data_IF_313459592910
#
_entry.id   IF_313459592910
#
_cell.length_a   1.000
_cell.length_b   1.000
_cell.length_c   1.000
_cell.angle_alpha   90.00
_cell.angle_beta   90.00
_cell.angle_gamma   90.00
#
_symmetry.space_group_name_H-M   'P 1'
#
loop_
_entity.id
_entity.type
_entity.pdbx_description
1 polymer ?
#
# COMPACT_ATOMS: atom_id res chain seq x y z
N UNK A 1 -25.05 37.15 -47.60
CA UNK A 1 -25.54 35.78 -47.51
C UNK A 1 -24.82 34.16 -47.52
N UNK A 2 -23.72 34.23 -48.66
CA UNK A 2 -23.05 33.11 -49.06
C UNK A 2 -21.96 33.33 -48.19
N UNK A 3 -21.13 34.27 -47.96
CA UNK A 3 -20.19 34.12 -46.94
C UNK A 3 -20.17 33.49 -45.48
N UNK A 4 -21.08 33.77 -45.08
CA UNK A 4 -21.81 33.09 -43.26
C UNK A 4 -22.10 31.54 -43.63
N UNK A 5 -22.59 31.10 -44.81
CA UNK A 5 -23.02 29.95 -45.43
C UNK A 5 -22.09 28.78 -45.18
N UNK A 6 -20.90 29.53 -46.23
CA UNK A 6 -19.80 28.74 -46.17
C UNK A 6 -18.71 28.80 -45.03
N UNK A 7 -18.66 29.64 -43.92
CA UNK A 7 -18.31 29.49 -42.72
C UNK A 7 -18.86 28.36 -41.96
N UNK A 8 -20.35 28.58 -41.81
CA UNK A 8 -21.03 27.63 -41.00
C UNK A 8 -20.60 26.06 -41.70
N UNK A 9 -20.21 26.03 -42.70
CA UNK A 9 -19.68 24.82 -43.40
C UNK A 9 -18.68 23.87 -42.95
N UNK A 10 -18.02 24.95 -42.92
CA UNK A 10 -16.13 25.09 -42.65
C UNK A 10 -16.01 24.42 -41.00
N UNK A 11 -17.27 25.76 -39.60
CA UNK A 11 -17.05 25.19 -38.99
C UNK A 11 -17.90 23.70 -38.15
N UNK A 12 -18.93 23.04 -39.05
CA UNK A 12 -19.40 21.72 -38.81
C UNK A 12 -18.57 20.82 -39.32
N UNK A 13 -17.82 21.40 -40.68
CA UNK A 13 -17.00 19.66 -40.93
C UNK A 13 -15.85 20.05 -40.37
N UNK A 14 -14.90 21.16 -39.47
CA UNK A 14 -14.19 20.94 -38.11
C UNK A 14 -14.52 20.26 -37.10
N UNK A 15 -15.52 20.40 -36.82
CA UNK A 15 -16.58 19.53 -35.51
C UNK A 15 -16.43 18.12 -36.29
N UNK A 16 -17.12 17.54 -37.21
CA UNK A 16 -16.86 16.51 -37.49
C UNK A 16 -15.72 15.57 -37.30
N UNK A 17 -14.59 16.38 -38.11
CA UNK A 17 -13.03 16.05 -37.77
C UNK A 17 -12.62 15.69 -36.53
N UNK A 18 -13.14 16.70 -35.56
CA UNK A 18 -12.75 16.60 -34.12
C UNK A 18 -13.83 15.11 -33.48
N UNK A 19 -14.52 15.11 -33.44
CA UNK A 19 -15.52 14.55 -33.34
C UNK A 19 -15.10 12.69 -33.41
N UNK A 20 -14.80 12.44 -34.93
CA UNK A 20 -14.11 11.60 -35.42
C UNK A 20 -12.55 11.35 -34.37
N UNK A 21 -12.36 11.98 -34.34
CA UNK A 21 -10.75 11.75 -33.77
C UNK A 21 -10.64 11.61 -32.27
N UNK A 22 -12.56 11.77 -31.55
CA UNK A 22 -12.20 11.54 -30.41
C UNK A 22 -13.04 10.27 -29.96
N UNK A 23 -13.61 10.03 -31.27
CA UNK A 23 -14.40 8.42 -30.71
C UNK A 23 -13.11 7.48 -31.44
N UNK A 24 -12.20 7.93 -32.12
CA UNK A 24 -10.97 6.87 -32.27
C UNK A 24 -10.26 6.53 -31.06
N UNK A 25 -9.59 8.12 -30.25
CA UNK A 25 -8.96 8.06 -29.28
C UNK A 25 -9.86 6.92 -27.68
N UNK A 26 -11.02 7.14 -28.03
CA UNK A 26 -11.92 6.27 -26.82
C UNK A 26 -11.80 4.98 -26.79
N UNK A 27 -11.79 4.89 -28.63
CA UNK A 27 -11.23 3.26 -28.96
C UNK A 27 -10.18 3.18 -28.16
N UNK A 28 -9.71 3.40 -28.42
CA UNK A 28 -8.12 3.06 -28.55
C UNK A 28 -7.71 3.00 -27.14
N UNK A 29 -8.57 3.90 -26.42
CA UNK A 29 -7.81 3.76 -25.03
C UNK A 29 -9.10 2.47 -23.99
N UNK A 30 -10.45 2.06 -24.93
CA UNK A 30 -10.94 1.00 -24.54
C UNK A 30 -10.35 -0.13 -24.37
N UNK A 31 -10.09 -0.42 -25.72
CA UNK A 31 -9.00 -1.86 -26.39
C UNK A 31 -7.73 -1.90 -25.11
N UNK A 32 -6.91 -0.76 -24.84
CA UNK A 32 -5.63 -0.80 -24.37
C UNK A 32 -6.08 -1.49 -22.58
N UNK A 33 -7.34 -0.39 -22.50
CA UNK A 33 -8.09 -0.92 -21.12
C UNK A 33 -8.10 -2.44 -20.99
N UNK A 34 -8.65 -2.90 -21.79
CA UNK A 34 -8.88 -4.54 -22.29
C UNK A 34 -7.85 -5.43 -21.88
N UNK A 35 -6.84 -4.66 -22.90
CA UNK A 35 -5.52 -5.67 -22.63
C UNK A 35 -5.08 -5.81 -21.36
N UNK A 36 -5.06 -4.40 -20.59
CA UNK A 36 -4.61 -4.61 -19.29
C UNK A 36 -5.53 -5.76 -18.37
N UNK A 37 -6.35 -5.85 -18.60
CA UNK A 37 -7.38 -6.65 -17.58
C UNK A 37 -7.42 -8.14 -18.33
N UNK A 38 -6.90 -8.07 -19.14
CA UNK A 38 -6.78 -9.75 -19.81
C UNK A 38 -5.45 -10.40 -19.63
N UNK A 39 -4.40 -9.15 -18.98
CA UNK A 39 -2.91 -9.50 -18.92
C UNK A 39 -2.91 -9.51 -17.13
N UNK A 40 -3.43 -9.18 -16.66
CA UNK A 40 -4.38 -9.14 -14.74
C UNK A 40 -4.77 -10.48 -14.73
N UNK A 41 -5.82 -10.94 -15.43
CA UNK A 41 -6.67 -12.20 -15.42
C UNK A 41 -6.13 -13.59 -15.33
N UNK A 42 -5.04 -13.07 -16.48
CA UNK A 42 -3.86 -14.83 -16.53
C UNK A 42 -3.17 -14.78 -15.43
N UNK A 43 -2.91 -14.45 -14.54
CA UNK A 43 -2.02 -14.23 -13.77
C UNK A 43 -2.52 -14.33 -12.38
N UNK A 44 -3.98 -14.33 -12.09
CA UNK A 44 -4.44 -14.24 -10.53
C UNK A 44 -4.90 -15.45 -10.10
N UNK A 45 -4.54 -16.95 -10.92
CA UNK A 45 -5.15 -17.87 -10.25
C UNK A 45 -4.18 -19.18 -10.56
N UNK A 46 -3.26 -18.96 -10.99
CA UNK A 46 -1.91 -19.05 -11.51
C UNK A 46 -0.75 -19.20 -10.90
N UNK A 47 0.66 -19.78 -10.62
CA UNK A 47 1.84 -19.10 -11.17
C UNK A 47 2.36 -18.94 -12.46
N UNK A 48 2.79 -18.10 -13.30
CA UNK A 48 3.03 -18.04 -14.54
C UNK A 48 4.80 -18.05 -14.41
N UNK A 49 5.30 -18.52 -15.63
CA UNK A 49 6.50 -18.76 -16.32
C UNK A 49 7.02 -17.22 -16.23
N UNK A 50 8.76 -16.92 -16.01
CA UNK A 50 9.26 -15.58 -15.97
C UNK A 50 9.11 -15.30 -17.62
N UNK A 51 9.01 -15.69 -18.88
CA UNK A 51 8.98 -14.67 -20.11
C UNK A 51 7.37 -14.60 -19.67
N UNK A 52 6.61 -14.97 -19.28
CA UNK A 52 4.98 -14.45 -19.39
C UNK A 52 4.92 -13.11 -18.35
N UNK A 53 5.57 -13.51 -17.11
CA UNK A 53 5.65 -12.40 -16.33
C UNK A 53 5.84 -10.91 -16.90
N UNK A 54 7.75 -11.15 -17.68
CA UNK A 54 8.37 -9.57 -18.48
C UNK A 54 7.61 -9.22 -19.05
N UNK A 55 6.60 -10.22 -20.11
CA UNK A 55 6.02 -9.43 -21.09
C UNK A 55 4.40 -8.91 -20.60
N UNK A 56 3.76 -9.51 -19.71
CA UNK A 56 2.89 -8.76 -19.17
C UNK A 56 3.47 -7.11 -18.31
N UNK A 57 4.93 -7.43 -18.09
CA UNK A 57 5.69 -5.99 -17.43
C UNK A 57 5.09 -5.21 -18.36
N UNK A 58 5.37 -4.99 -19.92
CA UNK A 58 5.81 -4.18 -20.73
C UNK A 58 4.14 -3.65 -20.79
N UNK A 59 3.06 -4.19 -20.15
CA UNK A 59 1.62 -3.39 -20.26
C UNK A 59 1.04 -3.03 -18.92
N UNK A 60 1.97 -3.44 -18.01
CA UNK A 60 1.34 -3.25 -16.40
C UNK A 60 1.97 -1.51 -16.04
N UNK A 61 1.30 -1.02 -15.25
CA UNK A 61 1.57 -0.13 -14.48
C UNK A 61 2.42 -0.45 -13.28
N UNK A 62 2.45 0.16 -12.27
CA UNK A 62 2.65 -0.45 -10.67
C UNK A 62 1.45 -0.59 -10.04
N UNK A 63 0.45 0.24 -10.21
CA UNK A 63 -0.56 0.48 -9.98
C UNK A 63 -1.48 -1.31 -10.04
N UNK A 64 -1.93 -1.34 -11.19
CA UNK A 64 -2.07 -2.71 -11.90
C UNK A 64 -1.14 -3.65 -11.52
N UNK A 65 0.65 -3.91 -11.44
CA UNK A 65 0.96 -4.29 -11.03
C UNK A 65 0.49 -4.76 -8.67
N UNK A 66 0.21 -4.09 -8.20
CA UNK A 66 0.09 -3.62 -6.42
C UNK A 66 -1.17 -4.66 -6.64
N UNK A 67 -2.65 -4.36 -7.58
CA UNK A 67 -3.66 -4.78 -7.81
C UNK A 67 -3.60 -6.65 -7.77
N UNK A 68 -2.53 -6.70 -8.49
CA UNK A 68 -2.58 -8.12 -9.07
C UNK A 68 -1.46 -8.77 -8.17
N UNK A 69 -0.86 -8.77 -6.85
CA UNK A 69 -0.36 -9.09 -6.18
C UNK A 69 -1.54 -9.25 -5.11
N UNK A 70 -2.54 -7.90 -4.78
CA UNK A 70 -3.85 -8.39 -3.92
C UNK A 70 -4.67 -8.97 -4.70
N UNK A 71 -4.96 -9.08 -5.36
CA UNK A 71 -5.91 -9.99 -6.00
C UNK A 71 -5.79 -11.56 -5.86
N UNK A 72 -4.28 -11.77 -6.24
CA UNK A 72 -4.07 -13.20 -6.15
C UNK A 72 -3.55 -13.77 -4.67
N UNK A 73 -3.67 -12.39 -3.63
CA UNK A 73 -3.78 -12.88 -2.35
C UNK A 73 -5.06 -13.20 -1.88
N UNK A 74 -6.05 -12.86 -2.71
CA UNK A 74 -7.15 -12.78 -2.19
C UNK A 74 -7.97 -14.54 -2.56
N UNK A 75 -7.04 -14.92 -3.41
CA UNK A 75 -7.43 -16.14 -3.96
C UNK A 75 -6.63 -16.82 -3.23
N UNK A 76 -6.05 -16.61 -2.07
CA UNK A 76 -5.06 -17.49 -1.48
C UNK A 76 -3.98 -17.93 -1.79
N UNK A 77 -3.39 -17.44 -2.98
CA UNK A 77 -2.41 -17.51 -3.24
C UNK A 77 -0.94 -16.36 -3.09
N UNK A 78 0.60 -16.51 -3.09
CA UNK A 78 0.91 -15.83 -3.39
C UNK A 78 1.15 -14.95 -4.46
N UNK A 79 1.33 -13.37 -3.71
CA UNK A 79 1.12 -12.13 -4.73
C UNK A 79 2.20 -12.04 -5.75
N UNK A 80 3.13 -13.02 -5.58
CA UNK A 80 4.24 -12.55 -6.59
C UNK A 80 3.98 -13.84 -8.17
N UNK A 81 3.71 -13.32 -8.93
CA UNK A 81 3.32 -14.42 -9.69
C UNK A 81 3.85 -15.70 -10.20
N UNK A 82 5.38 -15.73 -10.26
CA UNK A 82 6.14 -16.64 -10.37
C UNK A 82 6.23 -17.73 -9.24
N UNK A 83 5.34 -17.35 -7.96
CA UNK A 83 5.09 -18.37 -6.88
C UNK A 83 3.98 -19.19 -6.88
N UNK A 84 4.06 -20.46 -7.05
CA UNK A 84 2.23 -21.08 -6.74
C UNK A 84 2.05 -21.81 -5.49
N UNK A 85 3.07 -20.83 -4.41
CA UNK A 85 2.69 -21.27 -3.03
C UNK A 85 1.19 -20.65 -2.45
N UNK A 86 0.35 -21.39 -1.88
CA UNK A 86 -0.95 -21.25 -1.20
C UNK A 86 -0.50 -20.25 0.06
N UNK A 87 -1.23 -19.00 0.63
CA UNK A 87 -1.17 -18.02 1.64
C UNK A 87 -2.26 -19.18 3.06
N UNK A 88 -1.68 -19.70 3.60
CA UNK A 88 -2.17 -20.52 4.94
C UNK A 88 -2.10 -19.79 5.95
N UNK A 89 -1.16 -19.06 6.30
CA UNK A 89 -1.33 -18.23 7.56
C UNK A 89 -0.59 -16.98 7.53
N UNK A 90 -1.77 -16.03 6.98
CA UNK A 90 -2.04 -14.84 7.06
C UNK A 90 -2.02 -14.09 8.61
N UNK A 91 -1.03 -13.48 9.27
CA UNK A 91 -1.41 -12.79 9.92
C UNK A 91 -2.23 -11.87 10.10
N UNK A 92 -2.83 -11.35 11.05
CA UNK A 92 -3.85 -10.17 11.40
C UNK A 92 -3.01 -8.99 11.90
N UNK A 93 -1.82 -9.24 12.23
CA UNK A 93 -0.99 -8.36 12.93
C UNK A 93 -0.29 -7.29 11.78
N UNK A 94 -0.69 -5.98 12.00
CA UNK A 94 -0.30 -4.76 11.01
C UNK A 94 1.28 -4.42 10.94
N UNK A 95 1.66 -4.19 12.80
CA UNK A 95 3.10 -3.93 12.62
C UNK A 95 3.88 -4.80 13.74
N UNK A 96 4.84 -4.91 13.26
CA UNK A 96 6.31 -5.91 13.78
C UNK A 96 7.68 -4.65 14.31
N UNK A 97 7.69 -4.69 15.53
CA UNK A 97 8.94 -4.20 16.04
C UNK A 97 10.19 -5.07 16.17
N UNK A 98 10.95 -5.09 15.30
CA UNK A 98 12.51 -5.77 15.60
C UNK A 98 13.47 -5.26 16.62
N UNK A 99 13.23 -5.44 17.61
CA UNK A 99 14.64 -5.20 18.85
C UNK A 99 15.94 -5.34 18.59
N UNK A 100 15.99 -5.96 17.01
CA UNK A 100 17.54 -6.17 16.86
C UNK A 100 18.08 -5.14 15.95
N UNK A 101 16.95 -4.77 15.42
CA UNK A 101 17.15 -3.01 14.45
C UNK A 101 16.87 -1.98 15.15
N UNK A 102 15.76 -2.09 16.17
CA UNK A 102 15.45 -1.09 16.37
C UNK A 102 14.23 -0.02 15.66
N UNK A 103 13.98 -1.04 15.03
CA UNK A 103 12.72 -0.81 13.91
C UNK A 103 11.26 -1.31 14.19
N UNK A 104 10.60 -0.31 13.23
CA UNK A 104 8.86 -0.77 13.20
C UNK A 104 8.50 -1.11 12.03
N UNK A 105 8.51 -1.82 11.65
CA UNK A 105 7.51 -2.55 10.12
C UNK A 105 6.06 -3.01 10.03
N UNK A 106 5.87 -2.53 8.86
CA UNK A 106 5.03 -2.37 7.91
C UNK A 106 4.41 -3.46 7.91
N UNK A 107 3.30 -4.16 7.97
CA UNK A 107 3.63 -5.72 7.48
C UNK A 107 2.42 -5.58 6.35
N UNK A 108 1.41 -4.66 5.99
CA UNK A 108 0.06 -4.87 5.26
C UNK A 108 0.64 -5.21 4.03
N UNK A 109 1.47 -4.89 2.82
CA UNK A 109 1.86 -5.48 1.76
C UNK A 109 2.50 -6.70 2.01
N UNK A 110 3.33 -6.52 3.11
CA UNK A 110 3.91 -8.41 3.06
C UNK A 110 3.36 -9.16 3.29
N UNK A 111 2.24 -9.33 3.98
CA UNK A 111 1.30 -10.20 3.85
C UNK A 111 0.50 -10.81 2.68
N UNK A 112 0.35 -10.39 1.12
CA UNK A 112 0.54 -10.57 -0.26
C UNK A 112 1.36 -11.83 -0.58
N UNK A 113 2.42 -11.68 0.39
CA UNK A 113 3.49 -13.09 -0.03
C UNK A 113 3.27 -13.84 0.88
N UNK A 114 3.97 -15.37 0.56
CA UNK A 114 4.01 -16.55 1.13
C UNK A 114 5.52 -16.43 2.38
N UNK A 115 6.16 -15.76 1.28
CA UNK A 115 7.84 -15.33 2.18
C UNK A 115 8.49 -13.52 1.84
N UNK A 116 9.55 -13.38 3.17
CA UNK A 116 10.31 -12.24 2.79
C UNK A 116 10.84 -11.96 1.19
N UNK A 117 11.27 -13.45 0.64
CA UNK A 117 12.21 -13.18 -0.79
C UNK A 117 11.33 -12.85 -1.54
N UNK A 118 9.99 -13.25 -1.51
CA UNK A 118 8.75 -13.30 -2.61
C UNK A 118 8.27 -11.73 -2.35
N UNK A 119 8.48 -11.02 -1.33
CA UNK A 119 7.85 -9.68 -1.03
C UNK A 119 8.99 -9.11 -1.73
N UNK A 120 10.10 -8.90 -1.03
CA UNK A 120 11.35 -8.08 -2.12
C UNK A 120 11.88 -8.32 -3.48
N UNK A 121 11.32 -9.40 -4.19
CA UNK A 121 11.01 -9.70 -5.54
C UNK A 121 10.10 -9.10 -6.37
N UNK A 122 8.88 -9.29 -5.41
CA UNK A 122 7.65 -8.20 -6.53
C UNK A 122 8.08 -6.79 -6.26
N UNK A 123 8.80 -6.38 -5.06
CA UNK A 123 8.76 -5.45 -4.87
C UNK A 123 10.09 -4.70 -6.25
N UNK A 124 10.74 -5.29 -6.50
CA UNK A 124 12.09 -5.43 -7.19
C UNK A 124 11.41 -5.28 -8.71
N UNK A 125 10.20 -6.02 -9.24
CA UNK A 125 9.64 -5.62 -10.43
C UNK A 125 9.02 -5.03 -10.38
N UNK A 126 7.81 -4.32 -9.54
CA UNK A 126 7.12 -3.13 -9.48
C UNK A 126 8.10 -1.73 -9.29
N UNK A 127 9.40 -1.99 -8.99
CA UNK A 127 10.21 -0.54 -8.80
C UNK A 127 10.16 -0.05 -10.18
N UNK A 128 10.35 -1.20 -11.01
CA UNK A 128 10.97 -1.06 -12.98
C UNK A 128 9.62 -0.73 -13.38
N UNK A 129 8.82 -0.53 -13.09
CA UNK A 129 7.31 -0.21 -14.02
C UNK A 129 6.95 0.91 -13.80
N UNK A 130 6.13 1.37 -14.99
CA UNK A 130 5.90 2.44 -15.10
C UNK A 130 4.62 2.92 -13.65
N UNK A 131 4.75 4.61 -13.05
CA UNK A 131 3.50 4.95 -12.72
C UNK A 131 2.37 5.45 -12.98
N UNK A 132 2.57 5.93 -14.80
CA UNK A 132 1.47 5.74 -15.60
C UNK A 132 0.68 4.92 -16.39
N UNK A 133 -0.62 4.69 -16.14
CA UNK A 133 -1.18 3.53 -16.55
C UNK A 133 -1.19 3.66 -18.23
N UNK A 134 -1.25 2.19 -18.85
CA UNK A 134 -0.97 1.96 -20.46
C UNK A 134 -1.97 2.49 -21.20
N UNK A 135 -3.45 2.83 -20.75
CA UNK A 135 -3.84 3.58 -21.99
C UNK A 135 -3.84 4.86 -21.70
N UNK A 136 -3.15 5.49 -20.98
CA UNK A 136 -2.77 7.06 -20.99
C UNK A 136 -1.57 7.22 -21.64
N UNK A 137 -0.87 6.53 -21.81
CA UNK A 137 0.54 6.12 -21.94
C UNK A 137 0.47 6.52 -23.77
N UNK A 138 1.59 7.71 -24.42
CA UNK A 138 1.43 7.64 -25.98
C UNK A 138 2.78 6.76 -25.94
N UNK A 139 3.92 7.02 -25.28
CA UNK A 139 5.15 6.56 -25.10
C UNK A 139 5.02 4.76 -25.17
N UNK A 140 4.76 3.64 -25.80
CA UNK A 140 4.79 2.82 -25.74
C UNK A 140 6.38 1.66 -25.14
N UNK A 141 7.47 2.55 -25.41
CA UNK A 141 9.03 2.47 -25.31
C UNK A 141 8.85 0.68 -24.10
N UNK A 142 9.34 -0.14 -24.69
CA UNK A 142 9.70 -1.07 -23.90
C UNK A 142 9.93 -1.15 -22.59
N UNK A 143 9.49 -1.26 -21.61
CA UNK A 143 10.08 -1.66 -20.16
C UNK A 143 11.10 -2.72 -20.50
N UNK A 144 12.22 -2.90 -20.38
CA UNK A 144 13.09 -3.21 -19.88
C UNK A 144 13.18 -4.08 -18.06
N UNK A 145 12.30 -5.09 -18.04
CA UNK A 145 12.14 -5.37 -16.39
C UNK A 145 13.44 -6.89 -16.30
N UNK A 146 14.25 -6.39 -15.22
CA UNK A 146 14.74 -7.34 -14.54
C UNK A 146 13.86 -8.40 -13.35
N UNK A 147 14.62 -9.76 -13.23
CA UNK A 147 13.91 -10.29 -12.02
C UNK A 147 15.05 -10.81 -11.00
N UNK A 148 14.54 -10.49 -9.81
CA UNK A 148 15.22 -10.81 -8.86
C UNK A 148 15.81 -12.06 -8.28
N UNK A 149 17.28 -12.02 -8.63
CA UNK A 149 17.72 -13.57 -8.33
C UNK A 149 18.49 -13.77 -6.71
N UNK A 150 18.45 -12.75 -5.95
CA UNK A 150 19.01 -13.07 -4.75
C UNK A 150 18.18 -13.63 -3.51
N UNK A 151 18.81 -14.42 -2.43
CA UNK A 151 18.50 -15.43 -1.80
C UNK A 151 17.98 -14.49 -0.73
N UNK A 152 17.88 -13.51 -0.11
CA UNK A 152 17.65 -12.60 0.60
C UNK A 152 16.27 -11.73 0.86
N UNK A 153 15.48 -11.55 1.64
CA UNK A 153 14.65 -10.82 1.18
C UNK A 153 13.83 -9.62 2.90
N UNK A 154 12.76 -8.25 3.14
CA UNK A 154 12.77 -8.03 3.65
C UNK A 154 11.25 -8.13 4.54
N UNK A 155 11.31 -7.76 5.36
CA UNK A 155 10.33 -8.13 6.57
C UNK A 155 9.28 -7.58 6.66
N UNK A 156 9.58 -6.26 5.86
CA UNK A 156 8.30 -5.42 5.18
C UNK A 156 8.37 -4.05 5.15
N UNK A 157 7.94 -3.23 5.37
CA UNK A 157 8.45 -1.51 4.99
C UNK A 157 8.40 -0.61 5.96
N UNK A 158 9.23 -0.52 6.69
CA UNK A 158 10.20 0.61 8.03
C UNK A 158 9.51 1.94 7.75
N UNK A 159 8.68 1.72 9.31
CA UNK A 159 8.28 2.92 9.40
C UNK A 159 9.04 4.07 10.32
N UNK A 160 8.89 5.31 10.05
CA UNK A 160 9.63 6.06 10.83
C UNK A 160 8.78 6.73 11.07
N UNK A 161 8.87 6.45 13.11
CA UNK A 161 7.93 7.61 13.71
C UNK A 161 8.95 9.01 13.86
N UNK A 162 8.43 9.59 13.21
CA UNK A 162 9.17 10.75 13.39
C UNK A 162 8.24 11.39 14.47
N UNK A 163 8.82 11.94 15.21
CA UNK A 163 7.73 12.39 16.85
C UNK A 163 8.38 13.77 16.13
N UNK A 164 7.75 14.82 15.29
CA UNK A 164 7.94 16.00 15.12
C UNK A 164 6.70 16.44 16.37
N UNK A 165 7.16 16.69 17.52
CA UNK A 165 6.24 17.57 17.68
C UNK A 165 6.27 19.13 16.37
N UNK A 166 5.32 19.31 16.36
CA UNK A 166 4.82 20.61 15.69
C UNK A 166 5.26 22.02 16.78
N UNK A 167 5.99 22.94 16.33
CA UNK A 167 6.54 23.54 17.28
C UNK A 167 5.07 24.36 17.86
N UNK A 168 4.02 24.02 17.19
CA UNK A 168 2.84 24.80 17.33
C UNK A 168 2.13 24.23 19.08
N UNK A 169 3.10 23.53 19.41
CA UNK A 169 2.59 22.74 20.90
C UNK A 169 3.43 23.26 21.99
N UNK A 170 3.94 24.07 21.84
CA UNK A 170 4.93 24.16 23.44
C UNK A 170 4.09 24.13 24.17
N UNK A 171 3.59 23.16 24.98
CA UNK A 171 3.60 23.43 26.53
C UNK A 171 4.27 23.39 27.40
N UNK A 172 4.57 24.66 27.74
CA UNK A 172 5.63 25.41 28.59
C UNK A 172 5.65 24.36 29.75
N UNK A 173 6.42 22.93 29.91
CA UNK A 173 6.93 22.50 31.06
C UNK A 173 8.64 22.21 30.84
N UNK A 174 9.25 23.37 31.17
CA UNK A 174 10.81 23.09 31.56
C UNK A 174 10.84 22.28 32.50
N UNK A 175 11.15 21.30 32.71
CA UNK A 175 11.83 20.36 33.38
C UNK A 175 13.35 20.04 33.10
N UNK A 176 13.83 20.97 33.96
CA UNK A 176 15.75 20.48 33.69
C UNK A 176 16.11 19.22 33.96
N UNK A 177 16.65 18.42 33.18
CA UNK A 177 17.03 16.87 33.71
C UNK A 177 18.20 16.83 34.27
N UNK A 178 17.73 17.04 35.85
CA UNK A 178 19.16 16.22 36.40
C UNK A 178 19.20 15.03 36.44
N UNK A 179 20.71 14.24 36.69
CA UNK A 179 21.07 13.00 36.79
C UNK A 179 20.60 12.12 38.12
N UNK A 180 20.32 11.17 37.27
CA UNK A 180 20.11 9.84 38.38
C UNK A 180 19.79 10.41 39.38
N UNK A 181 18.39 9.68 40.14
CA UNK A 181 17.66 9.34 41.06
C UNK A 181 16.47 8.26 40.89
N UNK A 182 17.41 7.18 41.94
CA UNK A 182 16.03 5.71 42.21
C UNK A 182 14.58 5.91 42.16
N UNK A 183 13.86 5.56 41.25
CA UNK A 183 12.76 5.89 40.84
C UNK A 183 11.66 5.09 41.73
N UNK A 184 11.24 4.98 42.76
CA UNK A 184 10.25 4.62 43.66
C UNK A 184 9.44 5.13 43.11
N UNK A 185 8.48 4.43 42.22
CA UNK A 185 7.22 5.02 42.12
C UNK A 185 6.70 5.30 40.86
N UNK A 186 5.31 4.52 40.35
CA UNK A 186 5.04 4.34 38.98
C UNK A 186 4.37 6.16 39.19
N UNK A 187 5.21 6.74 38.06
CA UNK A 187 3.86 7.90 37.70
C UNK A 187 2.97 7.55 36.57
N UNK A 188 1.67 7.94 36.93
CA UNK A 188 0.57 8.09 36.34
C UNK A 188 0.14 9.05 35.82
N UNK A 189 0.10 9.49 34.57
CA UNK A 189 0.19 10.91 34.31
C UNK A 189 -1.44 11.55 34.11
N UNK A 190 -2.39 10.65 34.18
CA UNK A 190 -3.59 10.85 34.24
C UNK A 190 -4.39 10.82 35.62
N UNK A 191 -3.83 11.10 36.64
CA UNK A 191 -4.26 10.47 37.84
C UNK A 191 -3.48 11.51 38.68
N UNK A 192 -3.75 12.40 39.07
CA UNK A 192 -3.15 13.28 40.42
C UNK A 192 -3.75 12.57 41.65
N UNK A 193 -2.74 12.63 42.80
CA UNK A 193 -2.73 11.94 44.25
C UNK A 193 -3.71 12.28 44.55
N UNK A 194 -4.53 13.35 44.42
CA UNK A 194 -5.80 13.42 45.10
C UNK A 194 -7.07 12.43 44.79
N UNK A 195 -7.13 12.03 43.49
CA UNK A 195 -7.65 11.29 42.82
C UNK A 195 -7.05 9.88 43.35
N UNK A 196 -6.34 9.28 43.46
CA UNK A 196 -5.73 8.26 43.62
C UNK A 196 -6.77 7.99 45.34
N UNK A 197 -6.30 8.90 46.29
CA UNK A 197 -6.91 8.42 47.59
C UNK A 197 -8.44 8.52 47.56
N UNK A 198 -9.57 9.37 46.70
CA UNK A 198 -10.88 9.32 46.28
C UNK A 198 -11.00 8.06 45.28
N UNK A 199 -10.37 7.65 44.68
CA UNK A 199 -10.57 6.18 44.10
C UNK A 199 -10.14 4.76 45.50
N UNK A 200 -9.12 5.25 46.20
CA UNK A 200 -8.72 4.05 46.93
C UNK A 200 -10.10 4.21 48.28
N UNK A 201 -10.25 5.41 48.22
CA UNK A 201 -12.24 5.31 49.22
C UNK A 201 -13.15 4.95 48.74
N UNK A 202 -13.50 4.99 47.62
CA UNK A 202 -14.55 4.53 46.53
C UNK A 202 -14.00 2.68 46.44
N UNK A 203 -13.11 2.48 46.49
CA UNK A 203 -12.76 1.05 46.30
C UNK A 203 -13.18 -0.01 47.53
N UNK A 204 -12.91 0.71 48.56
CA UNK A 204 -12.54 -0.01 49.91
C UNK A 204 -14.04 -0.10 50.05
N UNK A 205 -15.30 0.52 49.22
CA UNK A 205 -16.74 -0.09 49.70
C UNK A 205 -16.96 -1.46 49.07
N UNK A 206 -16.04 -1.58 48.15
CA UNK A 206 -16.78 -2.86 47.59
C UNK A 206 -16.35 -4.26 48.00
N UNK A 207 -17.57 -4.84 48.91
CA UNK A 207 -16.74 -6.34 49.46
C UNK A 207 -17.96 -7.04 48.01
N UNK A 208 -17.11 -8.17 47.48
CA UNK A 208 -17.26 -9.12 46.86
C UNK A 208 -17.93 -10.39 47.99
N UNK A 209 -19.76 -10.35 47.39
CA UNK A 209 -20.28 -11.05 48.29
C UNK A 209 -20.46 -12.55 47.26
N UNK A 210 -19.72 -13.68 47.96
CA UNK A 210 -19.81 -14.86 47.33
C UNK A 210 -21.43 -15.26 47.32
N UNK A 211 -21.91 -15.83 46.49
CA UNK A 211 -23.07 -16.19 46.48
C UNK A 211 -23.46 -17.53 46.76
N UNK A 212 -23.94 -18.04 47.90
CA UNK A 212 -24.32 -19.44 48.06
C UNK A 212 -24.80 -20.02 47.63
N UNK A 213 -24.47 -21.56 46.88
CA UNK A 213 -24.49 -22.38 45.91
C UNK A 213 -26.07 -22.62 46.37
#
# INVERSE_FOLDING_TARGET
MSEKRSEQKKSAAKEHVKMNERQKSLKKVAENRKLVLRTVEKMIDCAVDEKLLIESCKVLSKADFEDLNVERSLTLLCGYPLCSNALTNIASQKYKISLKEHKVFDLTERKLFCSDICFTASKFVKKQLRDEAFWLSDDKSAVIVEIYRQNFGDIGNEVRLSDKLTEEEECKTSVKRTQNRKVSGLYFPYLKENQMEKLKESMSSLTIREKPL
#
